data_IF_075641218672
#
_entry.id   IF_075641218672
#
_cell.length_a   1.000
_cell.length_b   1.000
_cell.length_c   1.000
_cell.angle_alpha   90.00
_cell.angle_beta   90.00
_cell.angle_gamma   90.00
#
_symmetry.space_group_name_H-M   'P 1'
#
loop_
_entity.id
_entity.type
_entity.pdbx_description
1 polymer ?
#
# COMPACT_ATOMS: atom_id res chain seq x y z
N UNK A 1 20.66 -25.15 -6.08
CA UNK A 1 21.08 -23.38 -6.35
C UNK A 1 21.07 -23.17 -4.62
N UNK A 2 21.58 -23.45 -3.96
CA UNK A 2 22.73 -22.52 -3.84
C UNK A 2 21.96 -21.84 -2.45
N UNK A 3 22.43 -21.15 -1.15
CA UNK A 3 23.09 -20.90 -0.66
C UNK A 3 23.43 -21.56 0.59
N UNK A 4 24.04 -22.77 1.40
CA UNK A 4 24.04 -23.48 2.54
C UNK A 4 25.93 -23.80 2.60
N UNK A 5 26.48 -22.40 2.04
CA UNK A 5 28.15 -23.16 1.81
C UNK A 5 29.21 -21.88 2.89
N UNK A 6 28.97 -20.99 2.95
CA UNK A 6 29.82 -20.28 3.87
C UNK A 6 29.86 -19.97 5.31
N UNK A 7 29.11 -20.45 5.83
CA UNK A 7 29.36 -20.99 7.34
C UNK A 7 30.30 -21.93 7.29
N UNK A 8 30.49 -22.99 6.76
CA UNK A 8 31.51 -24.50 7.06
C UNK A 8 32.54 -24.06 6.86
N UNK A 9 33.14 -22.97 5.55
CA UNK A 9 34.29 -22.33 4.98
C UNK A 9 35.22 -22.14 6.19
N UNK A 10 34.78 -21.16 7.34
CA UNK A 10 35.46 -20.10 8.07
C UNK A 10 35.42 -21.61 9.63
N UNK A 11 34.64 -22.59 9.43
CA UNK A 11 35.39 -23.59 10.67
C UNK A 11 36.46 -24.72 10.19
N UNK A 12 36.59 -25.00 9.08
CA UNK A 12 37.67 -25.64 7.89
C UNK A 12 38.53 -24.74 7.72
N UNK A 13 39.09 -23.49 7.92
CA UNK A 13 40.37 -22.85 7.90
C UNK A 13 40.76 -22.31 9.32
N UNK A 14 40.40 -23.19 10.41
CA UNK A 14 40.74 -22.95 11.63
C UNK A 14 41.06 -21.40 12.56
N UNK A 15 40.11 -20.53 11.76
CA UNK A 15 40.01 -19.24 11.88
C UNK A 15 39.47 -18.63 13.27
N UNK A 16 38.96 -20.18 13.75
CA UNK A 16 38.03 -19.69 15.20
C UNK A 16 38.55 -19.41 16.69
N UNK A 17 40.12 -19.39 16.87
CA UNK A 17 40.89 -19.14 17.30
C UNK A 17 41.08 -17.51 17.75
N UNK A 18 40.68 -16.93 17.05
CA UNK A 18 40.78 -14.96 17.28
C UNK A 18 39.72 -14.43 17.46
N UNK A 19 39.53 -14.51 18.76
CA UNK A 19 38.34 -13.76 19.29
C UNK A 19 38.01 -12.25 19.00
N UNK A 20 39.08 -11.76 19.14
CA UNK A 20 39.00 -10.03 18.25
C UNK A 20 38.34 -10.37 17.20
N UNK A 21 37.98 -11.08 16.13
CA UNK A 21 37.91 -10.57 14.88
C UNK A 21 36.17 -11.45 14.75
N UNK A 22 36.15 -12.14 15.81
CA UNK A 22 34.68 -12.76 16.09
C UNK A 22 33.44 -11.20 16.07
N UNK A 23 34.62 -10.38 17.36
CA UNK A 23 34.06 -9.45 18.22
C UNK A 23 33.21 -8.06 17.27
N UNK A 24 34.86 -7.68 16.06
CA UNK A 24 34.78 -7.01 14.73
C UNK A 24 33.78 -7.16 13.96
N UNK A 25 33.35 -8.86 13.79
CA UNK A 25 32.30 -9.36 12.76
C UNK A 25 31.01 -9.15 13.33
N UNK A 26 30.94 -8.98 14.44
CA UNK A 26 29.52 -8.63 15.32
C UNK A 26 29.18 -7.02 15.11
N UNK A 27 30.41 -6.50 15.17
CA UNK A 27 29.94 -4.87 14.95
C UNK A 27 30.04 -4.73 13.63
N UNK A 28 30.30 -5.16 12.95
CA UNK A 28 29.89 -5.31 11.24
C UNK A 28 28.88 -5.54 10.78
N UNK A 29 27.92 -6.57 11.57
CA UNK A 29 26.80 -7.20 11.01
C UNK A 29 26.17 -5.60 10.72
N UNK A 30 25.25 -5.86 9.61
CA UNK A 30 24.61 -4.50 9.06
C UNK A 30 23.20 -5.20 10.49
N UNK A 31 22.71 -4.51 11.97
CA UNK A 31 21.71 -4.75 12.62
C UNK A 31 20.63 -3.51 11.67
N UNK A 32 19.98 -4.78 10.73
CA UNK A 32 19.05 -3.34 10.06
C UNK A 32 17.81 -4.05 9.63
N UNK A 33 17.46 -5.46 11.06
CA UNK A 33 16.07 -5.88 10.86
C UNK A 33 15.19 -5.23 12.19
N UNK A 34 14.56 -4.20 11.44
CA UNK A 34 13.47 -3.83 11.92
C UNK A 34 12.31 -4.51 12.04
N UNK A 35 11.88 -5.11 13.14
CA UNK A 35 11.32 -6.11 13.13
C UNK A 35 9.67 -5.82 12.49
N UNK A 36 9.38 -5.58 11.60
CA UNK A 36 8.51 -5.24 11.01
C UNK A 36 7.51 -5.94 11.10
N UNK A 37 6.15 -6.29 12.00
CA UNK A 37 5.47 -7.30 12.05
C UNK A 37 4.63 -7.69 10.85
N UNK A 38 4.32 -9.23 11.26
CA UNK A 38 4.58 -9.81 9.75
C UNK A 38 3.24 -9.01 8.86
N UNK A 39 1.93 -8.79 9.52
CA UNK A 39 0.68 -8.43 8.47
C UNK A 39 1.44 -7.16 8.35
N UNK A 40 2.46 -6.23 8.67
CA UNK A 40 2.24 -4.96 7.67
C UNK A 40 3.51 -4.75 6.94
N UNK A 41 4.44 -5.87 6.89
CA UNK A 41 5.02 -6.52 5.78
C UNK A 41 3.97 -6.86 4.60
N UNK A 42 3.27 -7.88 4.90
CA UNK A 42 2.15 -8.74 3.69
C UNK A 42 1.45 -7.27 3.31
N UNK A 43 0.80 -6.37 4.07
CA UNK A 43 -0.03 -4.80 3.59
C UNK A 43 1.33 -4.47 2.52
N UNK A 44 2.59 -4.12 2.65
CA UNK A 44 3.31 -3.44 1.81
C UNK A 44 3.77 -4.02 1.15
N UNK A 45 3.98 -5.60 0.65
CA UNK A 45 3.76 -6.53 -0.23
C UNK A 45 2.92 -5.96 -1.43
N UNK A 46 1.60 -5.86 -0.76
CA UNK A 46 0.25 -5.95 -1.34
C UNK A 46 0.46 -4.16 -2.46
N UNK A 47 0.88 -3.26 -1.75
CA UNK A 47 0.97 -1.95 -2.15
C UNK A 47 2.14 -1.86 -3.22
N UNK A 48 3.13 -2.94 -2.87
CA UNK A 48 4.31 -3.10 -4.31
C UNK A 48 4.20 -3.50 -5.32
N UNK A 49 2.87 -4.76 -5.12
CA UNK A 49 2.32 -5.58 -6.42
C UNK A 49 1.52 -4.84 -7.06
N UNK A 50 0.94 -3.27 -6.80
CA UNK A 50 -0.10 -2.42 -7.19
C UNK A 50 -1.36 -2.89 -7.34
N UNK A 51 -2.06 -2.16 -8.27
CA UNK A 51 -3.41 -1.88 -8.00
C UNK A 51 -4.21 -3.04 -7.64
N UNK A 52 -4.37 -4.14 -8.08
CA UNK A 52 -5.37 -5.53 -8.06
C UNK A 52 -4.43 -5.95 -6.68
N UNK A 53 -3.43 -5.82 -6.59
CA UNK A 53 -3.29 -6.98 -5.20
C UNK A 53 -3.84 -5.64 -3.87
N UNK A 54 -3.83 -4.26 -4.14
CA UNK A 54 -4.29 -3.67 -3.08
C UNK A 54 -5.87 -3.64 -3.06
N UNK A 55 -6.54 -4.20 -4.13
CA UNK A 55 -7.70 -4.35 -4.72
C UNK A 55 -8.21 -5.98 -3.67
N UNK A 56 -7.17 -6.88 -3.80
CA UNK A 56 -7.57 -8.07 -2.85
C UNK A 56 -6.90 -7.90 -1.26
N UNK A 57 -6.25 -7.05 -1.27
CA UNK A 57 -6.59 -6.65 0.21
C UNK A 57 -7.05 -6.28 1.11
N UNK A 58 -8.19 -5.34 0.45
CA UNK A 58 -9.18 -4.31 0.47
C UNK A 58 -10.25 -5.49 0.69
N UNK A 59 -10.36 -6.55 0.03
CA UNK A 59 -11.58 -7.48 -0.25
C UNK A 59 -11.35 -8.80 0.86
N UNK A 60 -9.56 -8.56 1.34
CA UNK A 60 -9.36 -9.32 2.54
C UNK A 60 -9.88 -8.92 3.98
N UNK A 61 -9.70 -7.52 3.99
CA UNK A 61 -9.63 -6.66 5.03
C UNK A 61 -11.03 -6.63 5.90
N UNK A 62 -12.11 -7.23 4.99
CA UNK A 62 -13.42 -7.49 5.56
C UNK A 62 -13.87 -8.58 6.37
N UNK A 63 -12.85 -9.44 5.59
CA UNK A 63 -12.99 -11.20 5.97
C UNK A 63 -11.92 -11.73 7.53
N UNK A 64 -12.90 -11.21 8.71
CA UNK A 64 -12.10 -11.98 9.32
C UNK A 64 -12.17 -13.46 9.52
N UNK A 65 -13.22 -14.29 8.83
CA UNK A 65 -13.70 -15.49 8.70
C UNK A 65 -12.53 -16.12 8.12
N UNK A 66 -11.47 -15.51 7.46
CA UNK A 66 -10.33 -16.24 6.03
C UNK A 66 -9.36 -16.07 6.48
N UNK A 67 -8.98 -14.31 7.39
CA UNK A 67 -7.82 -14.09 8.25
C UNK A 67 -7.76 -13.98 9.35
N UNK A 68 -6.61 -14.20 9.73
CA UNK A 68 -6.26 -13.54 11.40
C UNK A 68 -6.81 -11.97 11.53
N UNK A 69 -7.39 -11.94 13.04
CA UNK A 69 -7.73 -10.57 13.10
C UNK A 69 -7.10 -8.85 13.27
N UNK A 70 -5.64 -9.58 13.30
CA UNK A 70 -4.40 -8.58 13.14
C UNK A 70 -4.09 -8.45 11.84
N UNK A 71 -4.04 -9.16 10.79
CA UNK A 71 -4.13 -9.24 9.25
C UNK A 71 -5.35 -8.20 8.54
N UNK A 72 -6.37 -8.78 9.09
CA UNK A 72 -7.55 -7.68 8.62
C UNK A 72 -7.64 -6.41 8.93
N UNK A 73 -7.45 -6.10 10.25
CA UNK A 73 -7.40 -4.97 10.59
C UNK A 73 -6.08 -3.61 9.94
N UNK A 74 -5.12 -4.63 9.97
CA UNK A 74 -3.73 -4.30 8.70
C UNK A 74 -4.36 -3.54 7.57
N UNK A 75 -4.73 -4.89 6.96
CA UNK A 75 -5.43 -4.66 5.45
C UNK A 75 -6.17 -3.70 5.36
N UNK A 76 -7.17 -2.96 6.76
CA UNK A 76 -7.83 -1.96 6.02
C UNK A 76 -7.43 -0.82 5.92
N UNK A 77 -6.02 -0.54 6.35
CA UNK A 77 -5.21 0.67 5.69
C UNK A 77 -5.01 0.77 4.24
N UNK A 78 -5.16 -0.46 3.28
CA UNK A 78 -5.24 -0.48 1.88
C UNK A 78 -6.67 0.22 1.24
N UNK A 79 -7.51 0.75 2.22
CA UNK A 79 -8.38 1.39 2.13
C UNK A 79 -8.38 2.72 1.24
N UNK A 80 -9.11 2.76 0.19
CA UNK A 80 -8.51 4.29 -0.12
C UNK A 80 -9.78 5.44 0.58
N UNK A 81 -9.12 6.51 1.21
CA UNK A 81 -9.73 7.61 1.59
C UNK A 81 -9.29 8.44 1.05
N UNK A 82 -9.62 8.55 -0.17
CA UNK A 82 -9.43 9.85 -1.01
C UNK A 82 -9.88 10.79 -0.87
N UNK A 83 -9.22 11.52 -0.41
CA UNK A 83 -9.81 13.39 -0.73
C UNK A 83 -10.37 13.61 -1.62
N UNK A 84 -11.63 13.80 -2.05
CA UNK A 84 -12.18 14.57 -3.07
C UNK A 84 -11.09 15.66 -3.89
N UNK A 85 -11.42 15.97 -5.02
CA UNK A 85 -11.16 16.98 -5.91
C UNK A 85 -11.94 18.16 -5.52
N UNK A 86 -11.69 19.34 -5.60
CA UNK A 86 -12.13 20.26 -5.41
C UNK A 86 -13.37 20.61 -6.42
N UNK A 87 -14.59 21.38 -6.24
CA UNK A 87 -15.71 21.13 -6.78
C UNK A 87 -15.53 22.21 -8.69
N UNK A 88 -14.46 22.75 -8.13
CA UNK A 88 -14.10 23.84 -9.44
C UNK A 88 -13.28 23.46 -10.50
N UNK A 89 -12.36 22.75 -9.94
CA UNK A 89 -12.09 21.26 -11.00
C UNK A 89 -12.90 20.41 -11.27
N UNK A 90 -13.87 20.02 -10.97
CA UNK A 90 -14.69 19.30 -11.59
C UNK A 90 -15.52 20.17 -12.44
N UNK A 91 -15.98 21.31 -12.11
CA UNK A 91 -16.79 22.41 -12.99
C UNK A 91 -15.99 22.38 -14.08
N UNK A 92 -14.54 22.80 -14.04
CA UNK A 92 -13.53 22.81 -15.04
C UNK A 92 -13.84 21.70 -15.93
N UNK A 93 -13.06 20.78 -15.79
CA UNK A 93 -13.32 19.47 -16.47
C UNK A 93 -14.80 18.82 -17.52
N UNK A 94 -16.05 19.08 -16.94
CA UNK A 94 -17.23 19.18 -17.46
C UNK A 94 -17.26 20.07 -18.35
N UNK A 95 -17.35 21.30 -18.04
CA UNK A 95 -17.79 22.45 -19.35
C UNK A 95 -16.50 22.59 -20.32
N UNK A 96 -15.27 22.26 -19.80
CA UNK A 96 -14.08 21.65 -21.24
C UNK A 96 -14.53 20.56 -22.26
N UNK A 97 -14.76 19.15 -21.36
CA UNK A 97 -15.48 17.87 -22.18
C UNK A 97 -16.90 18.17 -23.00
N UNK A 98 -18.04 19.07 -22.81
CA UNK A 98 -18.84 19.76 -23.06
C UNK A 98 -19.46 20.26 -23.81
N UNK A 99 -18.25 21.49 -23.51
CA UNK A 99 -18.75 22.83 -24.39
C UNK A 99 -19.53 23.96 -23.43
N UNK A 100 -20.32 23.43 -22.48
CA UNK A 100 -21.76 23.83 -22.03
C UNK A 100 -21.22 24.25 -20.04
N UNK A 101 -21.89 25.43 -19.86
CA UNK A 101 -22.31 25.21 -18.19
C UNK A 101 -22.71 24.36 -17.62
N UNK A 102 -22.17 23.77 -16.53
CA UNK A 102 -23.08 22.64 -15.86
C UNK A 102 -24.30 22.86 -15.56
N UNK A 103 -24.46 23.93 -15.44
CA UNK A 103 -25.81 24.47 -15.00
C UNK A 103 -26.97 24.66 -16.72
N UNK A 104 -26.33 24.90 -17.48
CA UNK A 104 -26.70 24.39 -18.84
C UNK A 104 -26.86 22.64 -19.10
N UNK A 105 -26.11 22.43 -18.52
CA UNK A 105 -26.26 20.71 -19.26
C UNK A 105 -27.31 19.63 -18.19
N UNK A 106 -27.53 20.68 -17.27
CA UNK A 106 -28.07 19.72 -15.61
C UNK A 106 -28.92 20.95 -15.32
N UNK A 107 -30.69 20.22 -14.76
CA UNK A 107 -31.72 20.48 -14.08
C UNK A 107 -31.20 20.73 -12.57
N UNK A 108 -30.31 20.20 -12.13
CA UNK A 108 -29.39 19.91 -10.71
C UNK A 108 -27.98 18.92 -10.87
N UNK A 109 -26.95 19.26 -10.05
CA UNK A 109 -25.84 19.04 -9.99
C UNK A 109 -25.41 19.32 -8.82
N UNK A 110 -24.99 18.08 -8.08
CA UNK A 110 -24.80 18.07 -6.21
C UNK A 110 -22.87 18.64 -6.34
N UNK A 111 -22.51 19.39 -5.78
CA UNK A 111 -21.39 19.93 -5.57
C UNK A 111 -20.58 18.91 -5.04
N UNK A 112 -21.12 18.91 -3.30
CA UNK A 112 -20.62 17.47 -2.67
C UNK A 112 -20.71 16.22 -3.93
N UNK A 113 -19.49 15.27 -3.63
CA UNK A 113 -19.55 14.23 -4.71
C UNK A 113 -20.13 12.79 -3.73
N UNK A 114 -21.06 12.07 -4.13
CA UNK A 114 -21.14 10.92 -3.34
C UNK A 114 -20.64 9.77 -3.38
N UNK A 115 -19.45 9.58 -4.03
CA UNK A 115 -18.15 9.15 -3.72
C UNK A 115 -16.79 9.29 -4.65
N UNK A 116 -16.00 9.19 -3.74
CA UNK A 116 -14.74 9.37 -4.48
C UNK A 116 -13.74 8.14 -4.52
N UNK A 117 -13.21 7.73 -5.46
CA UNK A 117 -12.48 6.43 -5.64
C UNK A 117 -10.85 7.18 -6.34
N UNK A 118 -9.87 6.26 -6.37
CA UNK A 118 -8.80 6.55 -7.27
C UNK A 118 -8.31 7.43 -8.39
N UNK A 119 -9.50 6.78 -9.22
CA UNK A 119 -9.73 7.29 -10.88
C UNK A 119 -10.62 8.29 -10.97
N UNK A 120 -11.49 9.20 -9.73
CA UNK A 120 -12.14 9.84 -10.23
C UNK A 120 -13.27 10.01 -9.24
N UNK A 121 -14.15 10.62 -9.37
CA UNK A 121 -15.58 10.85 -7.94
C UNK A 121 -16.96 11.20 -8.75
N UNK A 122 -17.83 10.71 -8.08
CA UNK A 122 -19.55 10.44 -8.88
C UNK A 122 -20.25 11.44 -8.04
N UNK A 123 -20.83 12.63 -9.23
CA UNK A 123 -21.45 13.65 -8.46
C UNK A 123 -23.24 13.08 -8.91
N UNK A 124 -24.30 13.65 -7.90
CA UNK A 124 -25.51 13.56 -8.42
C UNK A 124 -26.02 14.67 -9.28
N UNK A 125 -26.74 14.22 -10.38
CA UNK A 125 -27.37 15.14 -11.01
C UNK A 125 -28.79 15.04 -12.02
N UNK A 126 -28.95 15.91 -12.15
CA UNK A 126 -30.73 15.71 -12.96
C UNK A 126 -30.79 16.20 -14.14
N UNK A 127 -31.10 15.80 -15.51
CA UNK A 127 -31.11 16.44 -16.35
C UNK A 127 -32.44 16.97 -16.64
#
# INVERSE_FOLDING_TARGET
MVNEGFGSVADSLGLTKFAPLREAARRMAPQTSVDVRVEVRARHTLERLGPTFIKIGQALSTRTDVIPPSFARELTKLQDDVTPMPFEDVQTIVEAEFGMGVDELFATFDREPLAAASIGQVHAATL
#
